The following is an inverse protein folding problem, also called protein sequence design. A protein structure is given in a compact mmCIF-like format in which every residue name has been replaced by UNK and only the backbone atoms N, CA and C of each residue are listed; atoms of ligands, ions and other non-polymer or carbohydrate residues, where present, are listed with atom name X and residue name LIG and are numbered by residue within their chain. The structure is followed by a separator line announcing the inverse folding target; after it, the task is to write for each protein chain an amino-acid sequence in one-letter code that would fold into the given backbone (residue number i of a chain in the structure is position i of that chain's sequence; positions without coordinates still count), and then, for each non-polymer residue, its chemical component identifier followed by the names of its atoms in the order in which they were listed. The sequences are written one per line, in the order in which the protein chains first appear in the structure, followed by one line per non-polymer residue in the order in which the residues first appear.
data_IF_175822078906
#
_entry.id   IF_175822078906
#
_cell.length_a   1.000
_cell.length_b   1.000
_cell.length_c   1.000
_cell.angle_alpha   90.00
_cell.angle_beta   90.00
_cell.angle_gamma   90.00
#
_symmetry.space_group_name_H-M   'P 1'
#
loop_
_entity.id
_entity.type
_entity.pdbx_description
1 polymer ?
#
# COMPACT_ATOMS: atom_id res chain seq x y z
N UNK A 1 28.01 62.51 15.09
CA UNK A 1 26.82 61.52 15.32
C UNK A 1 26.64 60.67 14.01
N UNK A 2 27.18 59.32 14.57
CA UNK A 2 27.38 58.61 13.24
C UNK A 2 26.97 57.04 14.23
N UNK A 3 27.13 56.95 15.51
CA UNK A 3 26.73 55.79 16.20
C UNK A 3 25.66 55.50 16.32
N UNK A 4 24.50 55.73 15.97
CA UNK A 4 23.12 56.00 16.67
C UNK A 4 22.20 55.05 15.32
N UNK A 5 22.75 55.65 14.18
CA UNK A 5 22.10 55.30 12.79
C UNK A 5 22.73 53.94 12.37
N UNK A 6 23.66 53.67 12.44
CA UNK A 6 24.69 52.37 12.31
C UNK A 6 23.62 50.88 12.99
N UNK A 7 23.77 51.19 14.81
CA UNK A 7 22.82 50.26 15.46
C UNK A 7 21.46 50.04 15.17
N UNK A 8 20.56 51.13 14.27
CA UNK A 8 19.21 51.34 13.94
C UNK A 8 19.18 50.32 12.50
N UNK A 9 19.96 50.21 11.60
CA UNK A 9 20.27 49.45 10.13
C UNK A 9 20.71 48.12 10.70
N UNK A 10 21.13 47.55 11.51
CA UNK A 10 21.90 46.46 12.06
C UNK A 10 20.89 45.56 12.94
N UNK A 11 20.08 46.45 13.75
CA UNK A 11 18.99 45.61 14.09
C UNK A 11 17.74 45.41 13.16
N UNK A 12 17.57 46.22 12.75
CA UNK A 12 16.72 46.25 10.94
C UNK A 12 17.05 44.69 10.73
N UNK A 13 17.92 44.70 10.45
CA UNK A 13 18.74 43.79 9.00
C UNK A 13 18.37 42.14 9.72
N UNK A 14 18.73 42.52 11.66
CA UNK A 14 18.38 41.33 12.42
C UNK A 14 17.19 40.79 12.10
N UNK A 15 16.08 41.78 12.56
CA UNK A 15 14.71 41.57 11.91
C UNK A 15 13.91 40.70 11.08
N UNK A 16 14.55 41.42 10.07
CA UNK A 16 14.28 40.64 8.84
C UNK A 16 14.74 39.80 8.14
N UNK A 17 15.94 38.98 9.16
CA UNK A 17 16.26 37.57 8.59
C UNK A 17 15.59 36.53 9.53
N UNK A 18 15.01 37.17 11.09
CA UNK A 18 14.45 36.66 11.64
C UNK A 18 12.93 36.09 11.45
N UNK A 19 12.54 36.98 10.42
CA UNK A 19 11.18 37.10 9.53
C UNK A 19 11.19 36.01 9.13
N UNK A 20 12.41 36.32 8.13
CA UNK A 20 12.08 34.76 6.92
C UNK A 20 12.56 33.79 7.44
N UNK A 21 13.38 33.81 8.56
CA UNK A 21 13.87 32.37 9.29
C UNK A 21 12.20 31.95 9.25
N UNK A 22 11.77 32.62 10.52
CA UNK A 22 10.25 32.05 10.81
C UNK A 22 9.42 31.40 9.69
N UNK A 23 9.08 32.40 8.60
CA UNK A 23 8.46 31.91 7.21
C UNK A 23 8.69 30.81 6.72
N UNK A 24 10.39 30.52 6.36
CA UNK A 24 10.11 29.40 6.18
C UNK A 24 9.91 28.19 7.19
N UNK A 25 10.64 28.19 8.38
CA UNK A 25 10.12 27.10 9.15
C UNK A 25 8.53 27.16 9.49
N UNK A 26 7.74 28.25 9.20
CA UNK A 26 6.02 27.43 9.45
C UNK A 26 6.07 27.00 7.64
N UNK A 27 6.45 27.30 6.62
CA UNK A 27 6.48 26.59 5.45
C UNK A 27 6.70 25.12 5.40
N UNK A 28 7.67 24.72 6.03
CA UNK A 28 8.72 23.63 6.47
C UNK A 28 7.68 22.84 7.59
N UNK A 29 7.18 23.26 8.20
CA UNK A 29 6.01 22.97 9.51
C UNK A 29 4.50 22.41 8.53
N UNK A 30 4.23 23.00 7.90
CA UNK A 30 2.97 23.02 6.77
C UNK A 30 3.47 21.98 5.48
N UNK A 31 4.47 22.03 5.12
CA UNK A 31 5.31 20.70 4.04
C UNK A 31 5.03 19.52 5.14
N UNK A 32 5.31 19.53 6.78
CA UNK A 32 5.65 18.59 7.71
C UNK A 32 4.34 17.76 7.90
N UNK A 33 3.38 19.17 7.82
CA UNK A 33 1.91 19.00 8.08
C UNK A 33 1.24 18.17 7.20
N UNK A 34 1.58 18.64 5.68
CA UNK A 34 0.82 18.03 4.97
C UNK A 34 1.70 16.39 4.29
N UNK A 35 2.95 16.45 4.76
CA UNK A 35 3.21 14.95 4.88
C UNK A 35 2.35 13.85 6.24
N UNK A 36 1.99 14.82 7.04
CA UNK A 36 1.23 14.33 7.99
C UNK A 36 0.23 13.64 7.73
N UNK A 37 -0.11 14.49 6.44
CA UNK A 37 -2.11 13.82 6.58
C UNK A 37 -1.73 12.87 5.39
N UNK A 38 -0.47 12.31 5.17
CA UNK A 38 -0.44 11.26 4.28
C UNK A 38 -0.11 9.57 5.13
N UNK A 39 0.52 9.85 6.72
CA UNK A 39 0.00 8.68 7.39
C UNK A 39 -1.07 8.08 7.77
N UNK A 40 -2.40 9.16 7.44
CA UNK A 40 -3.45 8.54 7.79
C UNK A 40 -3.81 7.17 6.87
N UNK A 41 -3.45 5.80 7.26
CA UNK A 41 -3.79 4.78 7.17
C UNK A 41 -4.49 4.29 5.56
N UNK A 42 -3.23 4.43 4.73
CA UNK A 42 -3.61 4.19 3.32
C UNK A 42 -5.05 3.00 3.36
N UNK A 43 -6.00 3.05 3.15
CA UNK A 43 -7.03 1.94 2.52
C UNK A 43 -6.90 1.90 1.18
N UNK A 44 -6.11 0.83 0.91
CA UNK A 44 -6.11 0.60 -0.44
C UNK A 44 -6.98 -1.18 -0.78
N UNK A 45 -7.40 -1.12 -1.37
CA UNK A 45 -8.37 -2.30 -1.60
C UNK A 45 -8.83 -2.28 -3.89
N UNK A 46 -7.20 -3.71 -3.65
CA UNK A 46 -7.74 -3.77 -5.06
C UNK A 46 -8.26 -4.96 -5.43
N UNK A 47 -8.76 -5.30 -5.46
CA UNK A 47 -9.51 -6.65 -5.93
C UNK A 47 -10.33 -6.42 -6.96
N UNK A 48 -10.35 -8.07 -7.64
CA UNK A 48 -11.94 -8.06 -8.70
C UNK A 48 -12.86 -7.94 -8.39
N UNK A 49 -13.91 -7.27 -8.81
CA UNK A 49 -15.18 -7.41 -8.98
C UNK A 49 -16.04 -8.32 -8.53
N UNK A 50 -15.87 -9.38 -9.25
CA UNK A 50 -16.39 -10.96 -9.68
C UNK A 50 -16.36 -11.92 -8.30
N UNK A 51 -17.41 -11.42 -7.46
CA UNK A 51 -17.84 -12.48 -6.61
C UNK A 51 -18.76 -13.34 -7.47
N UNK A 52 -18.69 -14.78 -6.92
CA UNK A 52 -20.09 -15.97 -6.91
C UNK A 52 -21.23 -15.30 -6.00
N UNK A 53 -22.34 -15.02 -6.21
CA UNK A 53 -23.39 -15.17 -5.46
C UNK A 53 -23.82 -16.21 -4.58
N UNK A 54 -22.97 -17.52 -5.52
CA UNK A 54 -23.71 -18.73 -5.00
C UNK A 54 -22.70 -18.93 -4.39
N UNK A 55 -22.12 -19.05 -3.28
CA UNK A 55 -20.88 -19.84 -2.46
C UNK A 55 -21.04 -20.31 -1.55
N UNK A 56 -21.09 -21.61 -1.47
CA UNK A 56 -21.81 -22.69 -0.01
C UNK A 56 -20.38 -23.65 0.09
N UNK A 57 -20.49 -24.00 1.49
CA UNK A 57 -19.94 -25.22 1.71
C UNK A 57 -18.79 -25.22 1.79
N UNK A 58 -17.86 -24.16 2.09
CA UNK A 58 -16.31 -23.62 1.91
C UNK A 58 -16.17 -23.29 3.06
N UNK A 59 -16.75 -22.99 4.52
CA UNK A 59 -16.73 -22.38 5.38
C UNK A 59 -15.59 -22.89 5.98
N UNK A 60 -15.16 -24.41 6.35
CA UNK A 60 -14.09 -24.67 7.24
C UNK A 60 -12.76 -24.15 6.23
N UNK A 61 -12.86 -23.86 4.90
CA UNK A 61 -11.45 -23.38 4.46
C UNK A 61 -11.67 -22.12 4.74
N UNK A 62 -12.51 -21.24 4.45
CA UNK A 62 -12.11 -19.88 4.87
C UNK A 62 -11.71 -19.96 6.65
N UNK A 63 -12.20 -20.77 7.42
CA UNK A 63 -11.68 -20.77 8.84
C UNK A 63 -10.36 -21.23 8.92
N UNK A 64 -9.79 -21.95 7.88
CA UNK A 64 -8.56 -22.27 8.12
C UNK A 64 -7.72 -20.93 7.17
N UNK A 65 -7.86 -20.25 6.80
CA UNK A 65 -6.99 -18.89 6.39
C UNK A 65 -7.54 -18.22 7.22
N UNK A 66 -8.42 -18.22 7.58
CA UNK A 66 -8.56 -16.70 9.07
C UNK A 66 -7.78 -17.15 10.05
N UNK A 67 -7.76 -18.60 10.57
CA UNK A 67 -6.88 -19.28 11.66
C UNK A 67 -5.17 -19.00 11.28
N UNK A 68 -5.17 -18.21 10.67
CA UNK A 68 -3.41 -18.20 9.51
C UNK A 68 -3.38 -17.28 9.36
N UNK A 69 -4.38 -16.24 9.14
CA UNK A 69 -3.79 -14.95 8.62
C UNK A 69 -4.54 -13.69 9.42
N UNK A 70 -5.05 -13.98 10.48
CA UNK A 70 -5.57 -13.64 11.32
C UNK A 70 -5.08 -11.72 11.92
N UNK A 71 -5.13 -10.82 11.49
CA UNK A 71 -4.68 -9.23 11.79
C UNK A 71 -4.31 -9.67 12.96
N UNK A 72 -5.67 -9.61 13.61
CA UNK A 72 -5.56 -9.38 15.33
C UNK A 72 -4.95 -10.52 15.84
N UNK A 73 -4.31 -11.20 15.80
CA UNK A 73 -3.41 -12.32 16.39
C UNK A 73 -2.02 -11.35 16.68
N UNK A 74 -2.00 -10.34 16.70
CA UNK A 74 -0.65 -10.01 17.05
C UNK A 74 0.60 -9.76 16.47
N UNK A 75 0.97 -10.87 15.83
CA UNK A 75 1.84 -11.67 15.50
C UNK A 75 2.63 -10.72 14.10
N UNK A 76 3.71 -10.08 14.61
CA UNK A 76 4.46 -8.96 13.87
C UNK A 76 5.45 -10.01 12.72
N UNK A 77 5.20 -10.85 12.21
CA UNK A 77 5.85 -11.81 11.57
C UNK A 77 4.43 -12.21 10.01
N UNK A 78 5.45 -12.29 8.84
CA UNK A 78 4.70 -12.29 7.88
C UNK A 78 4.04 -13.46 7.86
N UNK A 79 2.54 -13.31 7.44
CA UNK A 79 1.70 -15.14 7.48
C UNK A 79 1.86 -14.85 6.11
N UNK A 80 1.47 -16.59 5.70
CA UNK A 80 1.01 -16.81 4.36
C UNK A 80 0.30 -17.96 4.58
N UNK A 81 -0.58 -18.06 3.40
CA UNK A 81 -1.42 -19.55 3.32
C UNK A 81 -1.29 -19.21 1.72
N UNK A 82 -1.16 -20.89 1.72
CA UNK A 82 -1.44 -21.10 0.14
C UNK A 82 -2.56 -22.44 0.02
N UNK A 83 -3.24 -21.88 -0.93
CA UNK A 83 -4.94 -22.97 -1.92
C UNK A 83 -4.11 -23.54 -2.65
N UNK A 84 -4.34 -24.82 -2.28
CA UNK A 84 -4.10 -26.24 -3.25
C UNK A 84 -5.04 -26.90 -3.06
N UNK A 85 -5.28 -27.57 -4.24
CA UNK A 85 -6.05 -29.03 -5.07
C UNK A 85 -5.85 -28.61 -6.47
N UNK A 86 -6.91 -29.72 -6.68
CA UNK A 86 -7.62 -29.80 -8.40
C UNK A 86 -8.10 -28.34 -9.06
N UNK A 87 -8.03 -28.60 -10.67
CA UNK A 87 -8.64 -27.04 -11.48
C UNK A 87 -10.13 -27.43 -11.11
N UNK A 88 -10.52 -25.89 -11.13
CA UNK A 88 -11.51 -25.76 -11.08
C UNK A 88 -12.92 -26.15 -9.22
N UNK A 89 -12.21 -26.31 -8.20
CA UNK A 89 -12.45 -26.58 -7.29
C UNK A 89 -13.03 -25.19 -6.68
N UNK A 90 -12.28 -24.04 -7.15
CA UNK A 90 -13.25 -22.99 -6.99
C UNK A 90 -12.26 -21.92 -5.50
N UNK A 91 -10.50 -22.66 -5.93
CA UNK A 91 -9.70 -21.79 -5.05
C UNK A 91 -9.60 -20.31 -5.30
N UNK A 92 -9.85 -19.88 -6.37
CA UNK A 92 -10.33 -17.99 -6.56
C UNK A 92 -10.97 -17.72 -5.53
N UNK A 93 -12.27 -18.67 -6.39
CA UNK A 93 -13.35 -17.84 -5.74
C UNK A 93 -13.39 -17.63 -3.95
N UNK A 94 -12.39 -18.71 -3.33
CA UNK A 94 -12.48 -19.04 -1.84
C UNK A 94 -11.95 -17.84 -1.49
N UNK A 95 -10.16 -17.49 -2.02
CA UNK A 95 -9.66 -16.95 -1.70
C UNK A 95 -9.88 -15.33 -2.10
N UNK A 96 -10.91 -14.74 -3.25
CA UNK A 96 -11.52 -13.67 -3.16
C UNK A 96 -12.76 -13.23 -1.96
N UNK A 97 -13.54 -14.37 -1.82
CA UNK A 97 -14.19 -14.18 -0.75
C UNK A 97 -14.31 -13.68 0.62
N UNK A 98 -12.76 -14.54 0.86
CA UNK A 98 -12.20 -14.34 2.58
C UNK A 98 -11.42 -12.96 2.31
N UNK A 99 -11.27 -12.31 1.63
CA UNK A 99 -10.54 -11.09 1.12
C UNK A 99 -11.96 -10.37 1.12
N UNK A 100 -12.69 -10.41 0.12
CA UNK A 100 -14.04 -9.73 0.63
C UNK A 100 -14.72 -9.29 1.59
N UNK A 101 -14.81 -10.81 3.16
CA UNK A 101 -15.59 -10.40 3.79
C UNK A 101 -14.75 -9.52 5.13
N UNK A 102 -12.95 -10.07 4.44
CA UNK A 102 -12.28 -9.23 5.52
C UNK A 102 -11.68 -7.78 5.42
N UNK A 103 -12.57 -6.96 4.26
CA UNK A 103 -12.16 -5.58 3.60
C UNK A 103 -12.09 -4.92 5.07
N UNK A 104 -12.49 -4.60 5.24
CA UNK A 104 -11.97 -3.76 6.90
C UNK A 104 -11.35 -3.87 7.83
N UNK A 105 -11.08 -5.01 7.89
CA UNK A 105 -10.07 -5.89 8.59
C UNK A 105 -8.72 -5.51 8.17
N UNK A 106 -8.57 -4.85 7.31
CA UNK A 106 -7.26 -4.83 6.56
C UNK A 106 -7.16 -3.67 5.47
N UNK A 107 -6.31 -2.69 5.98
CA UNK A 107 -5.94 -1.47 5.85
C UNK A 107 -5.66 -1.40 4.04
N UNK A 108 -4.79 -2.84 3.52
CA UNK A 108 -4.62 -2.96 2.08
C UNK A 108 -5.03 -4.13 1.86
N UNK A 109 -5.33 -3.89 0.81
CA UNK A 109 -5.78 -5.66 0.14
C UNK A 109 -4.97 -5.42 -0.99
N UNK A 110 -3.89 -6.31 -1.94
CA UNK A 110 -3.66 -6.61 -3.18
C UNK A 110 -3.38 -7.83 -3.62
N UNK A 111 -4.28 -7.87 -5.15
CA UNK A 111 -4.25 -8.94 -5.65
C UNK A 111 -3.74 -8.79 -6.92
N UNK A 112 -2.68 -10.30 -6.95
CA UNK A 112 -2.09 -10.31 -8.42
C UNK A 112 -2.65 -11.28 -9.07
N UNK A 113 -3.02 -10.87 -10.06
CA UNK A 113 -2.95 -12.27 -11.41
C UNK A 113 -1.82 -12.86 -11.86
N UNK A 114 -1.45 -13.91 -11.46
CA UNK A 114 -0.01 -14.92 -11.23
C UNK A 114 -0.21 -15.48 -12.78
N UNK A 115 -0.98 -15.59 -13.57
CA UNK A 115 -1.49 -16.26 -14.94
C UNK A 115 0.33 -16.42 -15.65
N UNK A 116 0.21 -15.24 -15.83
CA UNK A 116 1.50 -14.92 -17.31
C UNK A 116 2.37 -14.02 -16.19
N UNK A 117 3.72 -13.29 -16.77
CA UNK A 117 4.30 -12.30 -16.96
C UNK A 117 3.77 -10.90 -17.19
N UNK A 118 2.71 -11.26 -18.20
CA UNK A 118 1.96 -9.97 -18.37
C UNK A 118 1.03 -9.84 -17.44
N UNK A 119 0.59 -10.46 -16.80
CA UNK A 119 -1.00 -9.96 -16.03
C UNK A 119 -0.60 -10.23 -14.93
N UNK A 120 0.77 -10.49 -14.10
CA UNK A 120 2.06 -9.76 -13.16
C UNK A 120 2.06 -8.51 -13.24
N UNK A 121 2.79 -8.16 -14.41
CA UNK A 121 2.95 -6.84 -14.78
C UNK A 121 2.12 -5.30 -14.62
N UNK A 122 0.78 -6.41 -15.36
CA UNK A 122 -0.25 -5.67 -15.45
C UNK A 122 -0.88 -4.97 -13.87
N UNK A 123 -0.91 -6.22 -13.66
CA UNK A 123 -1.53 -6.30 -12.21
C UNK A 123 -0.82 -5.06 -10.82
N UNK A 124 0.77 -5.53 -11.39
CA UNK A 124 1.44 -4.16 -10.57
C UNK A 124 1.89 -2.65 -11.18
N UNK A 125 1.06 -2.78 -12.45
CA UNK A 125 1.04 -1.28 -12.59
C UNK A 125 -0.33 -0.75 -11.38
N UNK A 126 -1.54 -1.51 -12.15
CA UNK A 126 -2.38 -1.33 -11.51
C UNK A 126 -2.81 -0.81 -9.92
N UNK A 127 -1.58 -1.80 -9.11
CA UNK A 127 -1.75 -1.54 -7.75
C UNK A 127 -0.38 -0.40 -7.15
N UNK A 128 0.09 -0.04 -8.24
CA UNK A 128 1.12 1.01 -8.10
C UNK A 128 0.17 2.59 -8.63
N UNK A 129 -0.92 2.25 -9.30
CA UNK A 129 -1.92 3.79 -9.31
C UNK A 129 -2.68 3.80 -8.79
N UNK A 130 -3.35 2.12 -7.91
CA UNK A 130 -4.34 2.60 -7.18
C UNK A 130 -3.30 3.01 -5.38
N UNK A 131 -2.42 2.71 -5.51
CA UNK A 131 -1.45 3.25 -4.12
C UNK A 131 -0.93 4.67 -4.32
N UNK A 132 -1.21 5.78 -5.72
CA UNK A 132 -0.58 6.87 -5.62
C UNK A 132 0.64 6.57 -5.65
N UNK A 133 1.56 5.85 -6.20
CA UNK A 133 3.14 5.76 -6.53
C UNK A 133 3.21 5.87 -7.97
N UNK A 134 1.98 5.87 -8.86
CA UNK A 134 2.29 6.98 -9.97
C UNK A 134 0.99 7.45 -10.42
N UNK A 135 1.66 9.28 -10.58
CA UNK A 135 0.75 9.92 -10.63
C UNK A 135 0.04 10.62 -11.84
N UNK A 136 0.64 10.20 -13.26
CA UNK A 136 0.87 11.08 -14.30
C UNK A 136 0.83 9.65 -15.54
N UNK A 137 -0.40 10.00 -16.03
CA UNK A 137 -0.13 8.91 -17.60
C UNK A 137 1.18 9.44 -18.38
N UNK A 138 2.09 10.50 -18.34
CA UNK A 138 3.25 10.43 -19.25
C UNK A 138 4.13 9.49 -18.35
N UNK A 139 4.23 8.98 -17.61
CA UNK A 139 5.27 7.86 -16.77
C UNK A 139 4.35 6.42 -16.57
N UNK A 140 3.68 6.34 -17.17
CA UNK A 140 3.65 4.80 -17.62
C UNK A 140 4.75 4.17 -17.01
N UNK A 141 4.86 3.94 -15.88
CA UNK A 141 6.09 3.18 -16.04
C UNK A 141 6.17 1.62 -16.02
N UNK A 142 7.35 1.31 -17.14
CA UNK A 142 7.28 -0.08 -17.10
C UNK A 142 7.23 -1.36 -15.85
N UNK A 143 6.53 -2.30 -16.55
CA UNK A 143 6.28 -3.53 -15.37
C UNK A 143 7.00 -3.31 -14.37
N UNK A 144 8.60 -3.30 -14.64
CA UNK A 144 9.66 -3.44 -14.01
C UNK A 144 9.84 -2.49 -12.85
N UNK A 145 9.44 -1.37 -13.12
CA UNK A 145 9.75 0.14 -12.29
C UNK A 145 8.15 0.39 -11.44
N UNK A 146 7.00 -0.61 -12.25
CA UNK A 146 6.04 -0.50 -11.35
C UNK A 146 6.22 -1.54 -10.30
N UNK A 147 7.00 -2.78 -10.48
CA UNK A 147 7.49 -3.77 -9.38
C UNK A 147 7.96 -3.35 -8.47
N UNK A 148 9.22 -2.74 -8.38
CA UNK A 148 9.86 -1.76 -7.70
C UNK A 148 9.65 -0.97 -6.97
N UNK A 149 8.58 0.09 -7.05
CA UNK A 149 7.67 1.12 -6.51
C UNK A 149 7.28 0.05 -5.47
N UNK A 150 6.26 -0.64 -5.94
CA UNK A 150 5.50 -1.62 -5.09
C UNK A 150 6.27 -2.41 -4.10
N UNK A 151 7.58 -2.91 -4.42
CA UNK A 151 8.24 -3.80 -3.11
C UNK A 151 8.68 -2.57 -2.35
N UNK A 152 8.84 -1.53 -2.85
CA UNK A 152 10.33 -0.64 -2.22
C UNK A 152 8.32 0.33 -0.76
N UNK A 153 7.34 0.16 -1.32
CA UNK A 153 6.24 0.89 -0.33
C UNK A 153 6.25 -0.46 0.37
N UNK A 154 6.01 -1.61 0.12
CA UNK A 154 5.96 -2.73 0.85
C UNK A 154 6.72 -3.06 2.03
N UNK A 155 8.30 -2.57 1.62
CA UNK A 155 9.32 -2.84 2.19
C UNK A 155 9.09 -1.76 3.68
N UNK A 156 8.64 -0.67 3.70
CA UNK A 156 8.34 0.46 4.15
C UNK A 156 7.04 0.25 5.21
N UNK A 157 6.06 -0.19 4.54
CA UNK A 157 4.60 -0.45 5.22
C UNK A 157 5.09 -1.20 6.63
N UNK A 158 3.74 -0.51 7.60
CA UNK A 158 3.84 -1.32 8.45
C UNK A 158 3.37 -3.17 8.52
N UNK A 159 3.65 -4.02 8.30
CA UNK A 159 3.41 -5.21 8.25
C UNK A 159 1.87 -5.72 8.53
N UNK A 160 1.85 -5.26 9.49
CA UNK A 160 0.68 -6.14 10.18
C UNK A 160 -0.68 -5.46 9.51
N UNK A 161 -0.51 -4.49 8.58
CA UNK A 161 -1.63 -4.21 7.85
C UNK A 161 -1.98 -4.54 6.36
N UNK A 162 -1.47 -5.18 5.90
CA UNK A 162 -1.59 -5.11 4.26
C UNK A 162 -1.38 -6.91 4.21
N UNK A 163 -2.76 -7.43 3.66
CA UNK A 163 -3.10 -8.61 2.79
C UNK A 163 -2.36 -8.72 1.53
N UNK A 164 -1.73 -9.47 1.32
CA UNK A 164 -1.49 -9.82 -0.11
C UNK A 164 -1.72 -11.39 -0.21
N UNK A 165 -2.41 -11.10 -1.66
CA UNK A 165 -3.47 -12.39 -2.15
C UNK A 165 -2.68 -12.65 -3.54
N UNK A 166 -1.40 -13.62 -3.98
CA UNK A 166 -1.27 -13.67 -4.52
C UNK A 166 -1.77 -14.99 -5.18
N UNK A 167 -2.60 -15.16 -6.47
CA UNK A 167 -3.12 -16.14 -7.30
C UNK A 167 -2.07 -16.77 -8.25
N UNK A 168 -1.27 -18.15 -7.54
CA UNK A 168 -0.60 -18.75 -8.52
C UNK A 168 -1.80 -19.82 -9.05
N UNK A 169 -2.29 -19.37 -10.39
CA UNK A 169 -2.92 -20.29 -11.72
C UNK A 169 -2.07 -21.70 -11.69
N UNK A 170 -1.63 -22.87 -11.33
CA UNK A 170 -0.86 -23.84 -11.98
C UNK A 170 0.08 -23.41 -11.33
N UNK A 171 1.17 -25.07 -10.89
CA UNK A 171 2.88 -25.42 -10.77
C UNK A 171 2.89 -24.48 -9.58
N UNK A 172 2.56 -24.05 -8.14
CA UNK A 172 3.58 -24.76 -7.08
C UNK A 172 4.26 -25.64 -7.07
N UNK A 173 4.43 -26.55 -6.87
CA UNK A 173 5.07 -28.50 -6.67
C UNK A 173 5.21 -29.08 -8.44
N UNK A 174 6.59 -29.20 -8.98
CA UNK A 174 6.85 -30.33 -9.75
C UNK A 174 6.33 -31.02 -9.19
N UNK A 175 6.24 -32.53 -10.15
CA UNK A 175 5.69 -33.84 -9.28
C UNK A 175 6.78 -34.73 -8.81
#
# INVERSE_FOLDING_TARGET
MSSTVESEADIARIRIEDVKYKEVLELMDDLKKSKIHDEDAIRCHYLPSELNPRFWGRELALQAIEAALNPDNGTKSLQSFALYGMGGVGKTQIALQYANRNRERFNVILWVAADSTISIGQSFLDIARHLGLVTTDEDIPDSVTAILKVKSWLAKSRKSDVLYISLAFQYLFPP
#
